data_IF_036993707857
#
_entry.id   IF_036993707857
#
_cell.length_a   1.000
_cell.length_b   1.000
_cell.length_c   1.000
_cell.angle_alpha   90.00
_cell.angle_beta   90.00
_cell.angle_gamma   90.00
#
_symmetry.space_group_name_H-M   'P 1'
#
loop_
_entity.id
_entity.type
_entity.pdbx_description
1 polymer ?
#
# COMPACT_ATOMS: atom_id res chain seq x y z
N UNK A 1 -13.59 -9.03 10.65
CA UNK A 1 -13.39 -8.07 10.39
C UNK A 1 -12.27 -7.85 9.42
N UNK A 2 -12.15 -7.79 8.12
CA UNK A 2 -10.98 -7.99 7.02
C UNK A 2 -10.66 -5.88 6.69
N UNK A 3 -9.00 -5.62 7.14
CA UNK A 3 -8.54 -4.71 6.90
C UNK A 3 -7.93 -4.38 5.47
N UNK A 4 -8.60 -3.62 4.51
CA UNK A 4 -7.95 -3.16 3.44
C UNK A 4 -6.91 -2.26 3.74
N UNK A 5 -5.99 -2.08 2.83
CA UNK A 5 -5.58 -0.60 2.74
C UNK A 5 -5.32 -0.30 1.10
N UNK A 6 -5.88 0.94 0.90
CA UNK A 6 -4.97 1.42 -0.88
C UNK A 6 -4.07 2.07 -0.83
N UNK A 7 -3.03 1.27 -1.28
CA UNK A 7 -1.74 1.90 -1.56
C UNK A 7 -2.10 2.97 -3.35
N UNK A 8 -1.98 4.30 -2.95
CA UNK A 8 -1.95 4.69 -3.77
C UNK A 8 -0.93 5.43 -4.67
N UNK A 9 -0.05 4.59 -5.11
CA UNK A 9 1.46 4.49 -5.69
C UNK A 9 1.10 5.81 -6.90
N UNK A 10 0.41 6.46 -7.40
CA UNK A 10 0.90 7.46 -8.03
C UNK A 10 1.70 8.21 -7.67
N UNK A 11 1.83 8.45 -6.05
CA UNK A 11 3.01 8.93 -5.52
C UNK A 11 4.42 8.48 -5.76
N UNK A 12 4.28 6.97 -5.82
CA UNK A 12 5.72 6.47 -5.75
C UNK A 12 6.20 7.22 -7.27
N UNK A 13 5.72 7.37 -8.01
CA UNK A 13 6.28 7.26 -9.81
C UNK A 13 7.23 9.19 -9.81
N UNK A 14 5.89 9.88 -8.53
CA UNK A 14 6.02 10.92 -8.14
C UNK A 14 7.25 11.26 -6.95
N UNK A 15 7.21 10.52 -6.15
CA UNK A 15 8.32 10.63 -4.79
C UNK A 15 9.93 10.09 -5.04
N UNK A 16 9.87 9.35 -6.53
CA UNK A 16 11.12 8.93 -7.09
C UNK A 16 11.53 7.61 -6.24
N UNK A 17 11.25 6.74 -5.71
CA UNK A 17 10.89 5.47 -5.39
C UNK A 17 10.69 4.47 -6.39
N UNK A 18 11.81 4.17 -7.18
CA UNK A 18 11.51 3.42 -8.29
C UNK A 18 11.69 1.64 -7.46
N UNK A 19 11.01 1.78 -6.40
CA UNK A 19 11.07 -0.05 -6.13
C UNK A 19 9.73 -0.47 -6.00
N UNK A 20 8.95 -1.84 -6.27
CA UNK A 20 7.65 -2.33 -6.09
C UNK A 20 6.78 -2.03 -5.40
N UNK A 21 5.89 -1.92 -5.36
CA UNK A 21 4.84 -1.79 -4.37
C UNK A 21 5.28 -2.64 -3.07
N UNK A 22 5.21 -4.17 -2.90
CA UNK A 22 5.17 -4.58 -1.76
C UNK A 22 6.53 -4.60 -1.45
N UNK A 23 7.19 -3.53 -1.45
CA UNK A 23 8.61 -4.04 -0.94
C UNK A 23 8.88 -2.61 -0.15
N UNK A 24 7.88 -1.35 -0.52
CA UNK A 24 7.68 -0.22 -0.08
C UNK A 24 6.73 -0.89 0.90
N UNK A 25 5.76 -1.54 1.20
CA UNK A 25 4.70 -1.96 2.08
C UNK A 25 5.32 -2.95 3.57
N UNK A 26 6.54 -3.53 2.48
CA UNK A 26 7.30 -4.06 3.69
C UNK A 26 8.03 -3.18 4.55
N UNK A 27 8.74 -2.50 4.13
CA UNK A 27 9.60 -1.68 4.71
C UNK A 27 8.77 -1.25 5.86
N UNK A 28 7.71 -0.87 5.66
CA UNK A 28 6.70 -0.15 6.73
C UNK A 28 6.11 -1.05 8.28
N UNK A 29 6.36 -2.76 7.76
CA UNK A 29 6.19 -3.76 9.05
C UNK A 29 4.91 -3.81 8.21
N UNK A 30 4.32 -3.96 7.40
CA UNK A 30 2.60 -4.48 6.96
C UNK A 30 2.98 -6.15 6.82
N UNK A 31 1.86 -6.90 7.29
CA UNK A 31 1.81 -7.70 6.69
C UNK A 31 0.23 -7.89 5.95
N UNK A 32 0.63 -8.68 4.36
CA UNK A 32 -1.19 -8.69 3.65
C UNK A 32 -1.28 -10.05 2.96
N UNK A 33 -2.33 -10.67 3.00
CA UNK A 33 -2.53 -11.90 1.99
C UNK A 33 -2.44 -11.62 0.72
N UNK A 34 -2.88 -10.86 -0.02
CA UNK A 34 -3.21 -10.32 -1.34
C UNK A 34 -2.86 -9.35 -1.83
N UNK A 35 -2.60 -8.69 -3.06
CA UNK A 35 -2.15 -7.60 -3.36
C UNK A 35 -3.10 -7.69 -4.81
N UNK A 36 -3.96 -7.16 -5.41
CA UNK A 36 -4.96 -6.61 -6.34
C UNK A 36 -4.25 -5.05 -6.84
N UNK A 37 -3.84 -4.59 -8.41
CA UNK A 37 -3.77 -3.68 -7.88
C UNK A 37 -3.38 -3.33 -10.37
N UNK A 38 -3.25 -1.97 -10.39
CA UNK A 38 -3.06 -1.84 -11.84
C UNK A 38 -2.21 -1.00 -12.13
N UNK A 39 -0.33 -1.60 -12.28
CA UNK A 39 0.05 -0.97 -13.01
C UNK A 39 -0.21 0.55 -14.07
N UNK A 40 -1.35 0.70 -14.46
CA UNK A 40 -1.94 1.38 -15.34
C UNK A 40 -2.38 2.49 -14.74
N UNK A 41 -2.14 2.72 -13.48
CA UNK A 41 -2.04 3.63 -12.33
C UNK A 41 -1.91 4.01 -11.08
N UNK A 42 -0.62 3.29 -11.42
CA UNK A 42 0.07 3.27 -9.91
C UNK A 42 -0.77 2.72 -8.69
N UNK A 43 -1.98 2.34 -8.49
CA UNK A 43 -2.96 1.80 -7.87
C UNK A 43 -3.06 0.73 -7.52
N UNK A 44 -2.79 0.20 -6.01
CA UNK A 44 -2.78 -1.06 -5.33
C UNK A 44 -2.94 -1.29 -4.20
N UNK A 45 -4.04 -1.91 -4.33
CA UNK A 45 -4.82 -2.86 -3.11
C UNK A 45 -4.16 -3.71 -2.58
N UNK A 46 -3.76 -3.59 -1.16
CA UNK A 46 -3.31 -4.94 -0.20
C UNK A 46 -4.35 -5.09 0.78
N UNK A 47 -5.02 -6.42 0.75
CA UNK A 47 -6.31 -6.95 1.24
C UNK A 47 -5.36 -8.04 2.69
N UNK A 48 -6.14 -8.24 3.45
CA UNK A 48 -5.81 -8.91 4.64
C UNK A 48 -4.86 -8.03 5.35
N UNK A 49 -4.76 -6.60 5.54
CA UNK A 49 -3.44 -6.21 6.15
C UNK A 49 -3.21 -6.16 7.59
N UNK A 50 -2.49 -6.65 8.54
CA UNK A 50 -1.73 -6.40 9.69
C UNK A 50 -0.61 -5.81 9.55
N UNK A 51 -0.23 -5.05 11.38
CA UNK A 51 0.73 -4.41 11.66
C UNK A 51 0.91 -2.98 11.32
N UNK A 52 -0.11 -2.62 10.43
CA UNK A 52 -0.33 -1.11 10.45
C UNK A 52 0.53 0.33 11.06
N UNK A 53 1.51 0.54 10.93
CA UNK A 53 1.39 1.80 11.57
C UNK A 53 0.60 2.87 11.75
N UNK A 54 0.75 3.33 13.05
CA UNK A 54 0.06 4.41 13.17
C UNK A 54 -0.25 5.46 12.54
N UNK A 55 1.49 6.15 11.95
CA UNK A 55 2.05 7.53 10.86
C UNK A 55 2.24 6.65 9.66
N UNK A 56 1.68 6.82 8.57
CA UNK A 56 1.66 6.46 7.44
C UNK A 56 1.68 8.07 6.72
N UNK A 57 2.45 8.19 5.32
CA UNK A 57 2.56 8.99 4.67
C UNK A 57 1.75 9.41 3.96
N UNK A 58 1.30 10.44 3.40
CA UNK A 58 -0.32 11.28 2.99
C UNK A 58 0.01 10.35 1.56
N UNK A 59 0.33 9.72 0.99
CA UNK A 59 0.12 8.40 -0.35
C UNK A 59 -0.18 7.39 -0.26
N UNK A 60 -0.43 6.87 1.32
CA UNK A 60 -0.79 5.62 1.88
C UNK A 60 -2.28 6.09 2.47
N UNK A 61 -3.39 5.23 1.46
CA UNK A 61 -4.33 5.29 2.45
C UNK A 61 -4.74 3.75 3.26
N UNK A 62 -5.56 3.78 4.80
CA UNK A 62 -6.35 2.24 5.29
C UNK A 62 -7.68 2.89 5.01
N UNK A 63 -8.39 1.68 4.17
CA UNK A 63 -9.90 1.51 4.31
C UNK A 63 -10.44 0.50 4.83
N UNK A 64 -11.06 0.43 5.76
CA UNK A 64 -11.86 -0.33 6.66
C UNK A 64 -13.11 -1.09 5.43
N UNK A 65 -13.27 -2.60 5.90
CA UNK A 65 -14.48 -3.07 4.54
C UNK A 65 -15.18 -3.94 5.45
#
# INVERSE_FOLDING_TARGET
MTKRIILDLMGQGLAGDKRRPSEVVRDFGFTYREVTGSSFFDAFIFEDCENIPADLPDWLSVRES
#
